data_IF_589024356586
#
_entry.id   IF_589024356586
#
_cell.length_a   1.000
_cell.length_b   1.000
_cell.length_c   1.000
_cell.angle_alpha   90.00
_cell.angle_beta   90.00
_cell.angle_gamma   90.00
#
_symmetry.space_group_name_H-M   'P 1'
#
loop_
_entity.id
_entity.type
_entity.pdbx_description
1 polymer ?
#
# COMPACT_ATOMS: atom_id res chain seq x y z
N UNK A 1 1.44 11.06 -6.72
CA UNK A 1 1.67 11.29 -5.58
C UNK A 1 3.13 10.42 -4.98
N UNK A 2 3.55 11.03 -3.97
CA UNK A 2 4.82 10.17 -3.47
C UNK A 2 4.01 8.90 -2.17
N UNK A 3 4.86 8.12 -2.01
CA UNK A 3 4.64 6.66 -1.46
C UNK A 3 5.57 7.27 -0.30
N UNK A 4 4.67 7.06 0.71
CA UNK A 4 5.69 6.85 2.41
C UNK A 4 5.42 5.29 2.75
N UNK A 5 6.70 5.24 3.31
CA UNK A 5 6.79 3.99 3.45
C UNK A 5 7.70 3.58 4.61
N UNK A 6 7.75 2.60 5.09
CA UNK A 6 8.58 2.14 6.68
C UNK A 6 8.12 3.13 8.08
N UNK A 7 8.95 3.49 8.53
CA UNK A 7 9.06 3.92 9.64
C UNK A 7 8.34 5.50 9.66
N UNK A 8 8.90 6.32 8.25
CA UNK A 8 7.94 7.44 8.21
C UNK A 8 6.46 7.44 7.79
N UNK A 9 5.89 6.25 7.27
CA UNK A 9 4.66 6.39 7.02
C UNK A 9 3.98 5.37 8.53
N UNK A 10 4.64 5.42 9.25
CA UNK A 10 4.40 4.62 10.95
C UNK A 10 3.62 5.96 11.74
N UNK A 11 5.11 7.02 11.69
CA UNK A 11 4.85 8.10 11.93
C UNK A 11 3.99 9.33 11.36
N UNK A 12 3.61 9.05 10.47
CA UNK A 12 2.37 10.12 9.75
C UNK A 12 0.74 9.48 10.07
N UNK A 13 0.52 7.81 10.29
CA UNK A 13 -0.57 7.38 10.82
C UNK A 13 -1.05 7.78 12.10
N UNK A 14 0.13 7.76 12.80
CA UNK A 14 -0.32 8.22 14.36
C UNK A 14 -0.73 9.75 14.00
N UNK A 15 0.22 10.77 13.42
CA UNK A 15 -0.10 11.59 13.25
C UNK A 15 -1.63 12.05 13.23
N UNK A 16 -2.29 11.37 11.95
CA UNK A 16 -3.89 11.71 11.31
C UNK A 16 -4.69 11.18 11.94
N UNK A 17 -4.17 10.31 13.26
CA UNK A 17 -5.12 9.46 14.30
C UNK A 17 -5.83 10.72 15.00
N UNK A 18 -4.72 11.56 15.67
CA UNK A 18 -5.12 13.12 16.30
C UNK A 18 -5.70 14.01 15.03
N UNK A 19 -7.18 14.10 15.05
CA UNK A 19 -7.78 15.24 14.32
C UNK A 19 -7.50 16.70 14.35
N UNK A 20 -6.60 16.46 15.44
CA UNK A 20 -5.77 18.15 16.02
C UNK A 20 -3.92 18.15 15.99
N UNK A 21 -3.48 17.34 15.56
CA UNK A 21 -2.49 16.72 14.81
C UNK A 21 -1.85 18.52 14.12
N UNK A 22 -1.17 19.31 14.69
CA UNK A 22 -0.34 20.49 13.78
C UNK A 22 0.87 20.05 13.96
N UNK A 23 1.74 20.21 12.68
CA UNK A 23 2.82 19.85 12.35
C UNK A 23 3.79 21.21 12.51
N UNK A 24 4.86 21.73 12.96
CA UNK A 24 5.64 22.46 12.61
C UNK A 24 6.83 22.36 11.49
N UNK A 25 6.75 23.02 10.22
CA UNK A 25 8.37 22.49 9.32
C UNK A 25 8.58 23.79 8.99
N UNK A 26 9.99 24.12 9.00
CA UNK A 26 10.53 25.03 8.20
C UNK A 26 10.02 26.22 9.28
N UNK A 27 9.86 26.33 10.34
CA UNK A 27 8.92 27.22 10.88
C UNK A 27 7.48 27.72 10.73
N UNK A 28 6.97 27.21 9.75
CA UNK A 28 5.34 26.92 9.52
C UNK A 28 4.73 25.49 10.26
N UNK A 29 3.37 26.30 10.90
CA UNK A 29 2.26 25.35 11.02
C UNK A 29 1.41 24.60 10.21
N UNK A 30 1.58 23.44 10.10
CA UNK A 30 0.64 22.53 9.10
C UNK A 30 -0.55 21.92 9.73
N UNK A 31 -1.77 22.10 9.50
CA UNK A 31 -2.85 20.71 10.00
C UNK A 31 -2.72 19.95 9.16
N UNK A 32 -2.54 18.64 9.42
CA UNK A 32 -2.79 17.27 8.82
C UNK A 32 -4.43 16.99 9.01
N UNK A 33 -4.97 16.51 7.94
CA UNK A 33 -6.07 16.12 7.89
C UNK A 33 -6.17 14.87 6.92
N UNK A 34 -7.05 13.81 7.76
CA UNK A 34 -7.24 12.62 6.70
C UNK A 34 -8.67 13.56 5.15
N UNK A 35 -8.23 12.85 4.24
CA UNK A 35 -9.30 14.01 2.86
C UNK A 35 -10.03 12.68 2.89
N UNK A 36 -9.93 11.39 3.02
CA UNK A 36 -10.64 10.41 2.22
C UNK A 36 -10.27 9.00 3.44
N UNK A 37 -11.65 8.70 3.79
CA UNK A 37 -11.31 7.30 4.36
C UNK A 37 -11.83 6.36 3.02
N UNK A 38 -10.57 5.47 3.39
CA UNK A 38 -11.22 4.35 3.02
C UNK A 38 -12.37 3.53 2.82
N UNK A 39 -13.41 3.47 1.74
CA UNK A 39 -14.23 2.67 2.03
C UNK A 39 -14.49 1.42 2.35
N UNK A 40 -13.45 0.50 2.51
CA UNK A 40 -12.83 -1.08 3.27
C UNK A 40 -11.63 -1.01 3.11
N UNK A 41 -11.47 -1.60 4.72
CA UNK A 41 -10.47 -2.23 4.72
C UNK A 41 -9.84 -3.38 4.06
N UNK A 42 -8.54 -3.77 4.29
CA UNK A 42 -8.03 -4.70 3.66
C UNK A 42 -8.58 -6.07 3.96
N UNK A 43 -8.64 -6.27 5.52
CA UNK A 43 -9.47 -7.18 6.48
C UNK A 43 -10.93 -7.62 5.75
N UNK A 44 -11.68 -6.56 6.04
CA UNK A 44 -12.86 -6.96 5.29
C UNK A 44 -13.34 -6.71 4.21
N UNK A 45 -12.37 -7.10 3.26
CA UNK A 45 -12.07 -7.71 1.93
C UNK A 45 -11.99 -8.71 1.73
N UNK A 46 -11.14 -9.30 2.66
CA UNK A 46 -10.69 -10.57 2.14
C UNK A 46 -11.86 -11.45 3.16
N UNK A 47 -12.18 -11.00 4.17
CA UNK A 47 -13.43 -11.79 5.06
C UNK A 47 -14.92 -11.74 4.04
N UNK A 48 -14.82 -10.72 2.97
CA UNK A 48 -16.49 -10.98 2.16
C UNK A 48 -16.01 -11.57 0.92
N UNK A 49 -14.60 -11.72 0.51
CA UNK A 49 -13.91 -12.46 -0.44
C UNK A 49 -13.24 -13.10 -0.39
N UNK A 50 -13.30 -14.42 0.22
CA UNK A 50 -12.84 -15.64 0.52
C UNK A 50 -11.61 -16.02 -0.66
N UNK A 51 -12.02 -16.22 -1.85
CA UNK A 51 -11.24 -15.73 -2.70
C UNK A 51 -9.68 -14.89 -3.03
N UNK A 52 -9.85 -13.71 -2.53
CA UNK A 52 -9.13 -13.22 -1.83
C UNK A 52 -7.54 -13.08 -1.06
N UNK A 53 -7.93 -13.98 -0.19
CA UNK A 53 -7.38 -15.00 0.65
C UNK A 53 -6.42 -15.86 0.26
N UNK A 54 -6.99 -16.31 -0.50
CA UNK A 54 -5.65 -17.57 -1.73
C UNK A 54 -4.63 -16.72 -2.36
N UNK A 55 -5.20 -15.40 -2.98
CA UNK A 55 -4.69 -14.58 -4.00
C UNK A 55 -3.52 -14.21 -2.99
N UNK A 56 -3.93 -13.52 -2.15
CA UNK A 56 -2.72 -12.95 -0.91
C UNK A 56 -1.82 -14.01 -0.48
N UNK A 57 -2.41 -14.94 -0.62
CA UNK A 57 -1.31 -16.12 0.44
C UNK A 57 -0.30 -16.23 -0.88
N UNK A 58 -0.66 -16.75 -2.31
CA UNK A 58 -0.32 -16.92 -3.41
C UNK A 58 0.99 -16.02 -3.52
N UNK A 59 0.78 -15.01 -3.69
CA UNK A 59 1.49 -13.36 -3.91
C UNK A 59 2.25 -13.17 -2.83
N UNK A 60 2.01 -13.68 -1.59
CA UNK A 60 3.18 -13.68 -0.70
C UNK A 60 4.66 -14.56 -0.82
N UNK A 61 4.20 -16.06 -1.22
CA UNK A 61 4.83 -16.82 -1.44
C UNK A 61 6.05 -16.74 -2.57
N UNK A 62 5.22 -15.62 -4.00
CA UNK A 62 5.86 -15.44 -4.98
C UNK A 62 6.98 -14.78 -4.44
N UNK A 63 6.64 -13.53 -3.75
CA UNK A 63 7.67 -12.31 -3.01
C UNK A 63 8.68 -13.01 -2.24
N UNK A 64 8.55 -14.49 -1.73
CA UNK A 64 9.49 -14.75 -0.49
C UNK A 64 10.28 -15.73 -1.81
N UNK A 65 9.94 -16.72 -2.51
CA UNK A 65 10.62 -16.95 -4.00
C UNK A 65 10.75 -16.55 -4.73
N UNK A 66 10.94 -15.05 -4.60
CA UNK A 66 11.29 -14.08 -6.07
C UNK A 66 11.27 -14.46 -6.81
N UNK A 67 9.67 -15.05 -7.26
CA UNK A 67 8.76 -15.43 -8.22
C UNK A 67 8.09 -14.06 -8.72
N UNK A 68 9.12 -13.10 -8.73
CA UNK A 68 8.23 -11.41 -8.97
C UNK A 68 8.58 -11.25 -10.28
N UNK A 69 7.89 -10.32 -11.33
CA UNK A 69 8.10 -9.88 -12.56
C UNK A 69 8.13 -8.32 -12.13
N UNK A 70 9.17 -7.67 -12.88
CA UNK A 70 8.66 -5.94 -13.42
C UNK A 70 7.77 -6.08 -14.52
N UNK A 71 7.48 -4.80 -14.42
CA UNK A 71 6.38 -4.63 -15.81
C UNK A 71 7.31 -5.05 -16.89
N UNK A 72 8.28 -4.52 -17.43
CA UNK A 72 9.14 -4.42 -18.43
C UNK A 72 8.94 -6.39 -18.66
N UNK A 73 9.46 -7.76 -17.56
CA UNK A 73 9.47 -8.59 -17.81
C UNK A 73 8.53 -9.14 -18.28
N UNK A 74 7.26 -8.83 -17.74
CA UNK A 74 5.95 -9.04 -18.23
C UNK A 74 5.76 -8.29 -19.97
N UNK A 75 6.38 -7.41 -19.87
CA UNK A 75 5.84 -6.91 -21.87
C UNK A 75 6.60 -8.20 -22.64
N UNK A 76 7.94 -8.23 -22.09
CA UNK A 76 8.73 -8.75 -22.98
C UNK A 76 8.18 -10.61 -22.93
N UNK A 77 8.01 -11.13 -21.96
CA UNK A 77 7.16 -12.49 -22.02
C UNK A 77 5.83 -12.16 -23.12
N UNK A 78 4.99 -11.66 -22.58
CA UNK A 78 4.17 -11.10 -23.97
C UNK A 78 4.64 -11.21 -25.29
N UNK A 79 5.46 -10.36 -25.91
CA UNK A 79 6.21 -10.09 -27.00
C UNK A 79 6.45 -11.74 -27.66
N UNK A 80 7.23 -12.24 -26.44
CA UNK A 80 8.07 -13.53 -26.53
C UNK A 80 6.92 -14.66 -27.28
N UNK A 81 5.58 -14.24 -26.39
CA UNK A 81 4.51 -15.20 -26.37
C UNK A 81 4.85 -16.67 -25.34
N UNK A 82 5.40 -16.38 -24.34
CA UNK A 82 5.85 -16.79 -22.79
C UNK A 82 4.67 -16.81 -21.96
N UNK A 83 3.77 -16.36 -22.21
CA UNK A 83 2.69 -15.99 -21.21
C UNK A 83 1.41 -16.83 -21.42
#
# INVERSE_FOLDING_TARGET
MKKLEGREADIFKEMIQDEASVLELDGKKFRVALIEEAATSVQHDVEKYPFLKHKLQHAKDNIRNDETYSGNDVCDMIRKGEL
#
